data_IF_751420198166
#
_entry.id   IF_751420198166
#
_cell.length_a   1.000
_cell.length_b   1.000
_cell.length_c   1.000
_cell.angle_alpha   90.00
_cell.angle_beta   90.00
_cell.angle_gamma   90.00
#
_symmetry.space_group_name_H-M   'P 1'
#
loop_
_entity.id
_entity.type
_entity.pdbx_description
1 polymer ?
#
# COMPACT_ATOMS: atom_id res chain seq x y z
N UNK A 1 2.84 -4.83 -26.55
CA UNK A 1 2.49 -3.27 -26.45
C UNK A 1 3.17 -2.33 -27.77
N UNK A 2 2.41 -1.94 -28.52
CA UNK A 2 2.58 -1.16 -29.57
C UNK A 2 2.98 0.25 -29.37
N UNK A 3 3.67 1.12 -29.41
CA UNK A 3 4.27 2.32 -29.13
C UNK A 3 4.21 3.44 -30.84
N UNK A 4 3.50 4.24 -30.70
CA UNK A 4 3.71 5.57 -32.35
C UNK A 4 4.74 5.54 -32.30
N UNK A 5 5.46 5.65 -33.33
CA UNK A 5 6.94 6.46 -33.92
C UNK A 5 6.70 7.88 -34.01
N UNK A 6 7.03 8.99 -33.23
CA UNK A 6 6.81 10.36 -33.36
C UNK A 6 7.06 10.96 -34.60
N UNK A 7 8.06 10.53 -35.51
CA UNK A 7 8.37 11.17 -36.66
C UNK A 7 7.61 9.99 -38.01
N UNK A 8 7.34 8.84 -37.68
CA UNK A 8 6.82 7.88 -38.57
C UNK A 8 5.39 7.93 -39.19
N UNK A 9 4.82 8.07 -37.72
CA UNK A 9 3.35 7.63 -37.14
C UNK A 9 2.59 6.15 -37.19
N UNK A 10 3.72 5.71 -37.81
CA UNK A 10 3.21 4.08 -38.18
C UNK A 10 3.99 3.73 -36.72
N UNK A 11 2.62 2.58 -35.98
CA UNK A 11 2.83 1.57 -34.86
C UNK A 11 3.59 0.23 -34.89
N UNK A 12 5.06 0.59 -34.05
CA UNK A 12 5.79 -0.36 -34.36
C UNK A 12 5.61 -0.97 -32.62
N UNK A 13 6.42 -2.56 -32.84
CA UNK A 13 6.63 -3.50 -31.49
C UNK A 13 7.48 -2.77 -30.80
N UNK A 14 7.16 -2.37 -29.96
CA UNK A 14 8.31 -1.78 -28.62
C UNK A 14 8.51 -3.33 -27.91
N UNK A 15 9.02 -3.85 -27.56
CA UNK A 15 9.60 -5.26 -27.08
C UNK A 15 9.83 -4.79 -25.45
N UNK A 16 8.61 -4.78 -24.63
CA UNK A 16 8.58 -4.54 -23.19
C UNK A 16 9.69 -5.86 -22.80
N UNK A 17 11.14 -5.29 -22.35
CA UNK A 17 12.46 -6.41 -21.87
C UNK A 17 11.78 -6.42 -20.08
N UNK A 18 10.72 -7.18 -20.00
CA UNK A 18 10.27 -7.82 -18.49
C UNK A 18 11.56 -8.99 -18.08
N UNK A 19 12.54 -8.58 -17.18
CA UNK A 19 13.04 -9.62 -16.65
C UNK A 19 11.91 -10.95 -16.15
N UNK A 20 12.71 -12.33 -17.16
CA UNK A 20 11.51 -12.98 -16.72
C UNK A 20 12.15 -13.64 -15.53
N UNK A 21 11.11 -13.80 -14.94
CA UNK A 21 11.26 -14.35 -13.21
C UNK A 21 11.13 -15.72 -13.58
N UNK A 22 12.14 -16.38 -12.69
CA UNK A 22 11.94 -18.51 -13.00
C UNK A 22 10.55 -18.56 -11.94
N UNK A 23 9.84 -17.89 -11.62
CA UNK A 23 8.93 -18.03 -10.71
C UNK A 23 8.21 -17.00 -10.40
N UNK A 24 6.51 -16.80 -10.66
CA UNK A 24 5.47 -16.01 -10.76
C UNK A 24 5.59 -16.12 -8.73
N UNK A 25 5.60 -14.88 -8.59
CA UNK A 25 5.20 -13.74 -7.43
C UNK A 25 4.34 -13.30 -7.01
N UNK A 26 3.20 -14.40 -6.53
CA UNK A 26 1.92 -13.55 -6.05
C UNK A 26 2.15 -12.87 -4.83
N UNK A 27 1.37 -11.80 -5.01
CA UNK A 27 1.20 -10.91 -4.00
C UNK A 27 -0.04 -10.46 -3.53
N UNK A 28 -0.66 -10.96 -2.24
CA UNK A 28 -1.93 -11.59 -2.81
C UNK A 28 -2.64 -9.78 -1.55
N UNK A 29 -2.09 -9.37 -0.64
CA UNK A 29 -2.24 -7.77 -0.35
C UNK A 29 -1.20 -7.01 0.09
N UNK A 30 -2.07 -5.72 0.02
CA UNK A 30 -0.63 -4.84 0.02
C UNK A 30 -1.34 -4.75 1.91
N UNK A 31 -0.39 -4.73 3.02
CA UNK A 31 -0.64 -4.09 4.30
C UNK A 31 -0.08 -2.97 4.88
N UNK A 32 -0.84 -1.76 5.44
CA UNK A 32 -0.98 -0.31 5.74
C UNK A 32 -1.14 -0.06 7.02
N UNK A 33 -0.15 0.36 8.00
CA UNK A 33 -0.64 0.71 9.26
C UNK A 33 -0.23 1.69 9.46
N UNK A 34 -0.83 2.58 9.72
CA UNK A 34 -1.22 4.04 10.31
C UNK A 34 -1.78 4.51 11.38
N UNK A 35 -0.85 5.06 12.13
CA UNK A 35 -0.79 5.59 13.79
C UNK A 35 -0.95 6.94 14.24
N UNK A 36 -2.55 7.29 13.66
CA UNK A 36 -2.72 8.78 14.35
C UNK A 36 -2.32 9.20 15.68
N UNK A 37 -1.77 10.45 15.53
CA UNK A 37 -0.98 10.57 16.86
C UNK A 37 -1.54 12.20 16.97
N UNK A 38 -1.75 12.75 18.74
CA UNK A 38 -2.04 13.64 19.04
C UNK A 38 -1.33 14.49 19.05
N UNK A 39 -1.93 16.00 19.20
CA UNK A 39 -0.63 16.96 19.32
C UNK A 39 0.32 16.63 20.35
N UNK A 40 -0.22 16.19 21.58
CA UNK A 40 0.83 15.44 22.40
C UNK A 40 1.60 14.73 22.79
N UNK A 41 1.82 14.32 20.99
CA UNK A 41 2.67 12.95 20.38
C UNK A 41 1.66 11.44 20.91
N UNK A 42 0.42 11.71 21.93
CA UNK A 42 0.23 10.14 22.06
C UNK A 42 -0.82 9.42 21.09
N UNK A 43 -0.71 8.53 21.16
CA UNK A 43 -1.48 7.44 20.15
C UNK A 43 -2.97 7.73 20.31
N UNK A 44 -3.60 8.32 19.26
CA UNK A 44 -5.49 8.29 19.22
C UNK A 44 -5.52 7.32 19.05
N UNK A 45 -6.32 6.09 20.66
CA UNK A 45 -6.65 4.95 20.63
C UNK A 45 -8.41 5.14 20.42
N UNK A 46 -9.28 4.17 19.71
CA UNK A 46 -10.89 3.93 19.73
C UNK A 46 -11.31 5.32 18.95
N UNK A 47 -10.05 6.04 18.02
CA UNK A 47 -10.51 7.24 17.81
C UNK A 47 -11.22 7.10 16.47
N UNK A 48 -11.97 8.08 16.04
CA UNK A 48 -13.01 8.22 14.60
C UNK A 48 -12.28 8.53 13.78
N UNK A 49 -12.45 7.90 12.85
CA UNK A 49 -11.39 8.62 11.52
C UNK A 49 -12.25 8.56 9.92
N UNK A 50 -12.31 9.30 9.09
CA UNK A 50 -12.60 8.93 7.86
C UNK A 50 -11.59 8.27 6.94
N UNK A 51 -11.84 7.26 6.31
CA UNK A 51 -11.11 6.91 5.34
C UNK A 51 -11.75 7.00 3.99
N UNK A 52 -10.92 7.67 2.90
CA UNK A 52 -11.28 7.52 1.39
C UNK A 52 -10.54 6.85 0.63
N UNK A 53 -10.87 6.22 -0.57
CA UNK A 53 -10.25 5.75 -1.73
C UNK A 53 -10.85 6.39 -2.73
N UNK A 54 -9.47 7.02 -3.91
CA UNK A 54 -9.67 7.42 -5.10
C UNK A 54 -10.86 6.40 -6.09
N UNK A 55 -10.96 4.89 -5.54
CA UNK A 55 -12.24 4.50 -6.48
C UNK A 55 -12.91 3.59 -5.15
N UNK A 56 -13.75 2.88 -5.53
CA UNK A 56 -14.47 1.96 -4.75
C UNK A 56 -13.91 0.76 -5.08
N UNK A 57 -13.58 0.06 -3.64
CA UNK A 57 -12.73 -1.02 -3.33
C UNK A 57 -13.17 -1.39 -2.33
N UNK A 58 -12.85 -3.05 -2.10
CA UNK A 58 -13.23 -3.48 -0.52
C UNK A 58 -11.80 -3.76 0.19
N UNK A 59 -11.83 -3.38 1.36
CA UNK A 59 -10.15 -3.16 2.20
C UNK A 59 -10.73 -3.95 3.43
N UNK A 60 -9.95 -4.48 4.32
CA UNK A 60 -10.23 -4.97 5.45
C UNK A 60 -9.25 -4.00 5.95
N UNK A 61 -10.14 -3.47 7.27
CA UNK A 61 -9.54 -2.29 8.22
C UNK A 61 -10.08 -2.74 9.87
N UNK A 62 -8.17 -3.27 10.49
CA UNK A 62 -8.46 -4.24 11.75
C UNK A 62 -8.97 -5.39 11.77
N UNK A 63 -9.05 -6.00 10.59
CA UNK A 63 -9.56 -7.54 10.62
C UNK A 63 -11.23 -6.88 9.97
N UNK A 64 -11.73 -5.99 9.64
CA UNK A 64 -13.38 -5.83 9.33
C UNK A 64 -13.55 -5.28 8.27
N UNK A 65 -14.17 -6.06 7.28
CA UNK A 65 -14.56 -5.79 5.76
C UNK A 65 -15.11 -4.54 5.56
N UNK A 66 -14.89 -3.50 4.98
CA UNK A 66 -15.15 -2.14 4.51
C UNK A 66 -15.40 -2.34 2.66
N UNK A 67 -16.40 -1.50 2.55
CA UNK A 67 -16.05 -1.00 1.44
C UNK A 67 -15.82 0.68 1.35
N UNK A 68 -14.63 1.41 1.08
CA UNK A 68 -13.87 2.29 0.91
C UNK A 68 -14.77 3.17 -0.81
N UNK A 69 -15.28 4.32 -0.68
CA UNK A 69 -15.43 5.33 -1.70
C UNK A 69 -14.64 6.41 -1.37
N UNK A 70 -14.90 7.09 -2.50
CA UNK A 70 -14.50 8.76 -2.58
C UNK A 70 -15.36 9.42 -1.12
N UNK A 71 -16.74 9.20 -0.98
CA UNK A 71 -17.76 9.99 -0.21
C UNK A 71 -17.15 9.87 0.85
N UNK A 72 -16.55 8.47 1.29
CA UNK A 72 -15.33 8.28 2.54
C UNK A 72 -16.35 7.68 3.65
N UNK A 73 -15.85 6.52 4.58
CA UNK A 73 -16.27 5.79 5.39
C UNK A 73 -15.44 6.03 6.66
N UNK A 74 -16.55 6.00 7.95
CA UNK A 74 -15.98 6.22 9.13
C UNK A 74 -15.47 4.85 9.46
N UNK A 75 -14.37 5.18 10.25
CA UNK A 75 -13.52 3.57 10.80
C UNK A 75 -13.23 4.31 12.27
N UNK A 76 -12.55 3.44 13.08
CA UNK A 76 -12.00 3.34 13.91
C UNK A 76 -10.85 2.61 14.28
N UNK A 77 -9.47 3.68 14.94
CA UNK A 77 -8.16 3.04 15.34
C UNK A 77 -8.55 1.78 16.41
N UNK A 78 -7.56 0.96 16.60
CA UNK A 78 -7.81 0.29 17.45
C UNK A 78 -7.71 0.16 18.90
N UNK A 79 -7.60 -0.53 19.80
CA UNK A 79 -6.93 -0.13 21.45
C UNK A 79 -5.64 0.15 21.44
N UNK A 80 -4.72 -0.18 20.48
CA UNK A 80 -3.51 0.61 20.23
C UNK A 80 -3.10 1.97 19.60
N UNK A 81 -4.06 2.00 19.01
CA UNK A 81 -4.44 3.55 17.87
C UNK A 81 -3.70 3.41 16.78
N UNK A 82 -3.82 2.05 16.47
CA UNK A 82 -3.69 2.04 15.14
C UNK A 82 -4.45 1.61 13.89
N UNK A 83 -4.49 2.10 12.53
CA UNK A 83 -5.46 1.31 11.78
C UNK A 83 -4.72 0.42 10.79
N UNK A 84 -4.43 -0.38 10.74
CA UNK A 84 -4.32 -1.71 10.01
C UNK A 84 -5.35 -1.71 8.59
N UNK A 85 -4.89 -1.11 7.42
CA UNK A 85 -5.20 -1.47 6.32
C UNK A 85 -4.90 -2.26 5.68
N UNK A 86 -5.93 -3.53 5.21
CA UNK A 86 -5.37 -4.71 4.50
C UNK A 86 -6.27 -4.67 2.99
N UNK A 87 -5.55 -4.37 1.80
CA UNK A 87 -6.49 -4.52 0.13
C UNK A 87 -5.42 -5.58 -0.42
N UNK A 88 -6.80 -5.82 -0.83
CA UNK A 88 -6.46 -7.06 -1.35
C UNK A 88 -5.88 -6.81 -2.96
N UNK A 89 -5.23 -7.30 -3.76
CA UNK A 89 -4.31 -7.12 -5.06
C UNK A 89 -5.15 -7.96 -6.50
N UNK A 90 -6.33 -8.38 -6.42
CA UNK A 90 -7.57 -8.92 -7.13
C UNK A 90 -7.14 -8.46 -8.79
N UNK A 91 -6.74 -6.80 -8.52
CA UNK A 91 -7.03 -6.03 -10.03
C UNK A 91 -5.03 -5.10 -9.61
N UNK A 92 -4.50 -4.87 -10.84
CA UNK A 92 -3.84 -4.10 -11.08
C UNK A 92 -3.81 -2.46 -10.79
N UNK A 93 -4.87 -2.31 -10.15
CA UNK A 93 -5.22 -0.82 -10.31
C UNK A 93 -4.90 -0.99 -8.36
N UNK A 94 -4.07 -0.32 -8.13
CA UNK A 94 -4.52 0.00 -6.45
C UNK A 94 -4.43 1.29 -6.13
N UNK A 95 -5.95 1.44 -5.71
CA UNK A 95 -6.58 3.11 -5.45
C UNK A 95 -5.29 3.50 -4.21
N UNK A 96 -5.23 5.06 -3.92
CA UNK A 96 -4.55 5.80 -3.25
C UNK A 96 -5.87 5.76 -2.10
N UNK A 97 -5.39 5.88 -1.09
CA UNK A 97 -6.38 6.35 0.31
C UNK A 97 -5.58 7.77 1.31
N UNK A 98 -6.92 7.96 2.00
CA UNK A 98 -6.87 9.26 2.18
C UNK A 98 -7.38 9.20 3.74
N UNK A 99 -6.76 9.38 4.72
CA UNK A 99 -7.02 9.32 5.95
C UNK A 99 -7.48 10.60 6.76
N UNK A 100 -8.66 11.21 7.14
CA UNK A 100 -8.82 12.24 8.10
C UNK A 100 -9.45 11.94 9.57
N UNK A 101 -9.13 13.20 9.90
CA UNK A 101 -10.30 13.14 11.26
C UNK A 101 -11.53 13.23 10.87
N UNK A 102 -12.49 12.69 11.81
CA UNK A 102 -14.03 12.45 11.43
C UNK A 102 -14.33 13.54 12.62
N UNK A 103 -13.60 13.88 13.44
CA UNK A 103 -13.96 15.12 14.43
C UNK A 103 -14.22 16.80 14.48
N UNK A 104 -16.08 17.17 14.09
CA UNK A 104 -15.70 18.55 13.81
C UNK A 104 -15.21 19.97 14.22
N UNK A 105 -14.19 20.25 13.58
CA UNK A 105 -13.34 21.89 14.71
C UNK A 105 -11.89 21.06 14.56
N UNK A 106 -11.60 20.33 14.42
CA UNK A 106 -10.02 20.04 14.23
C UNK A 106 -9.84 20.36 13.21
N UNK A 107 -9.06 21.34 13.37
CA UNK A 107 -8.79 22.66 12.12
C UNK A 107 -6.81 22.05 11.69
N UNK A 108 -6.53 20.53 12.23
CA UNK A 108 -5.11 19.94 12.24
C UNK A 108 -6.11 18.97 11.30
N UNK A 109 -6.53 19.20 9.94
CA UNK A 109 -6.77 17.96 8.97
C UNK A 109 -5.92 17.56 8.43
N UNK A 110 -4.51 17.34 8.53
CA UNK A 110 -3.34 16.79 8.19
C UNK A 110 -3.88 15.40 7.21
N UNK A 111 -4.20 15.51 5.73
CA UNK A 111 -4.54 14.12 5.17
C UNK A 111 -3.13 13.92 4.82
N UNK A 112 -3.56 12.45 5.05
CA UNK A 112 -1.97 11.74 5.06
C UNK A 112 -2.71 10.96 3.30
N UNK A 113 -1.98 10.81 2.58
CA UNK A 113 -2.28 10.21 1.19
C UNK A 113 -1.34 8.71 1.58
N UNK A 114 -2.11 7.96 1.50
CA UNK A 114 -1.16 6.89 1.32
C UNK A 114 -1.56 5.86 0.19
N UNK A 115 -0.03 5.95 -1.24
CA UNK A 115 -0.34 4.97 -1.96
C UNK A 115 0.22 3.54 -1.87
N UNK A 116 -0.50 2.47 -1.16
CA UNK A 116 -0.01 0.99 -1.00
C UNK A 116 0.75 0.33 -2.18
N UNK A 117 0.69 0.86 -3.20
CA UNK A 117 1.53 0.51 -4.58
C UNK A 117 2.67 1.05 -4.66
N UNK A 118 3.17 2.40 -4.03
CA UNK A 118 4.28 2.99 -4.23
C UNK A 118 5.31 2.31 -3.31
N UNK A 119 4.84 1.82 -1.95
CA UNK A 119 5.97 1.20 -1.02
C UNK A 119 6.52 0.35 -1.68
N UNK A 120 6.04 -0.96 -2.44
CA UNK A 120 6.35 -2.02 -3.62
C UNK A 120 7.01 -1.35 -4.16
N UNK A 121 6.84 -0.63 -5.76
CA UNK A 121 7.43 -0.06 -6.36
C UNK A 121 7.94 -0.15 -6.11
N UNK A 122 8.64 1.25 -4.97
CA UNK A 122 9.92 2.08 -4.74
C UNK A 122 10.96 0.90 -4.21
N UNK A 123 10.23 -0.47 -3.52
CA UNK A 123 11.00 -1.90 -3.18
C UNK A 123 11.62 -2.35 -4.60
N UNK A 124 10.83 -2.47 -5.45
CA UNK A 124 11.09 -3.21 -6.56
C UNK A 124 11.94 -2.75 -7.78
N UNK A 125 11.70 -1.72 -7.49
CA UNK A 125 12.81 -0.56 -8.14
C UNK A 125 14.05 -0.68 -7.64
N UNK A 126 14.56 -1.17 -6.49
CA UNK A 126 16.13 -1.32 -5.93
C UNK A 126 16.32 -2.43 -6.09
N UNK A 127 15.69 -3.59 -6.25
CA UNK A 127 16.42 -5.03 -6.96
C UNK A 127 16.43 -4.74 -8.79
N UNK A 128 18.17 -4.77 -7.89
CA UNK A 128 18.85 -5.04 -10.00
C UNK A 128 19.42 -6.36 -10.64
N UNK A 129 19.77 -6.80 -9.42
CA UNK A 129 20.22 -8.26 -9.89
C UNK A 129 19.64 -9.76 -9.16
N UNK A 130 19.36 -10.82 -9.90
CA UNK A 130 18.88 -11.77 -9.57
C UNK A 130 19.52 -12.03 -8.14
N UNK A 131 20.52 -11.75 -7.80
CA UNK A 131 20.68 -12.26 -6.16
C UNK A 131 19.57 -12.05 -5.24
N UNK A 132 18.88 -10.14 -5.61
CA UNK A 132 18.00 -9.56 -4.84
C UNK A 132 16.93 -10.09 -4.99
N UNK A 133 16.16 -11.21 -5.74
CA UNK A 133 15.01 -12.28 -5.47
C UNK A 133 15.32 -13.24 -4.78
N UNK A 134 16.98 -13.77 -4.28
CA UNK A 134 16.65 -14.91 -3.87
C UNK A 134 16.37 -14.79 -2.05
N UNK A 135 15.15 -14.02 -1.49
CA UNK A 135 15.18 -14.03 -0.49
C UNK A 135 14.98 -15.62 -0.01
N UNK A 136 15.43 -15.78 0.95
CA UNK A 136 15.75 -17.07 1.43
C UNK A 136 14.28 -17.16 2.70
N UNK A 137 13.39 -17.49 2.63
CA UNK A 137 12.55 -17.63 3.78
C UNK A 137 12.26 -18.62 4.58
N UNK A 138 13.45 -19.52 5.07
CA UNK A 138 13.48 -20.64 5.71
C UNK A 138 12.69 -20.03 7.04
N UNK A 139 12.55 -21.46 7.87
CA UNK A 139 12.02 -20.95 9.09
C UNK A 139 13.09 -20.06 9.96
N UNK A 140 12.67 -18.84 10.17
CA UNK A 140 13.47 -18.29 11.18
C UNK A 140 14.78 -17.19 10.64
N UNK A 141 14.76 -17.22 9.11
CA UNK A 141 16.19 -16.70 8.58
C UNK A 141 15.86 -15.71 7.84
N UNK A 142 14.31 -15.44 7.39
CA UNK A 142 13.80 -14.21 6.36
C UNK A 142 14.36 -12.84 7.35
N UNK A 143 15.23 -12.42 6.23
CA UNK A 143 15.20 -10.51 6.43
C UNK A 143 14.22 -10.23 5.79
N UNK A 144 13.60 -9.43 6.39
CA UNK A 144 12.87 -8.53 6.53
C UNK A 144 13.05 -7.44 5.21
N UNK A 145 12.33 -7.15 4.39
CA UNK A 145 12.10 -6.25 3.22
C UNK A 145 12.49 -4.67 3.49
N UNK A 146 12.60 -4.56 5.60
CA UNK A 146 13.12 -3.01 5.62
C UNK A 146 14.90 -3.40 6.13
N UNK A 147 15.23 -4.85 5.76
CA UNK A 147 16.72 -4.81 5.99
C UNK A 147 16.61 -5.00 7.81
N UNK A 148 15.67 -4.96 8.39
CA UNK A 148 15.52 -5.71 9.97
C UNK A 148 15.38 -7.82 9.86
N UNK A 149 16.84 -7.78 10.80
CA UNK A 149 16.67 -9.50 11.03
C UNK A 149 15.76 -9.86 12.06
N UNK A 150 14.87 -10.85 11.61
CA UNK A 150 14.26 -11.56 12.68
C UNK A 150 15.05 -12.11 13.53
N UNK A 151 14.75 -11.36 14.78
CA UNK A 151 15.74 -11.81 15.71
C UNK A 151 14.51 -12.81 16.78
N UNK A 152 14.98 -14.12 16.94
CA UNK A 152 14.14 -15.01 18.02
C UNK A 152 13.43 -14.40 19.60
#
# INVERSE_FOLDING_TARGET
MLEQGKSSQIWKPVPIIQPSLDKVIEVQSYMTQIKPISVLGAPLLNYPVILRSSGEMSVIINGRGVVATNAGVAVMTDQSGLLTLTVLTDDILTPKFTVTDALPGSESAKSLAVDPADKINQRLCKLKHKEDLDIDLGPGQGKLLDGTKLTP
#
